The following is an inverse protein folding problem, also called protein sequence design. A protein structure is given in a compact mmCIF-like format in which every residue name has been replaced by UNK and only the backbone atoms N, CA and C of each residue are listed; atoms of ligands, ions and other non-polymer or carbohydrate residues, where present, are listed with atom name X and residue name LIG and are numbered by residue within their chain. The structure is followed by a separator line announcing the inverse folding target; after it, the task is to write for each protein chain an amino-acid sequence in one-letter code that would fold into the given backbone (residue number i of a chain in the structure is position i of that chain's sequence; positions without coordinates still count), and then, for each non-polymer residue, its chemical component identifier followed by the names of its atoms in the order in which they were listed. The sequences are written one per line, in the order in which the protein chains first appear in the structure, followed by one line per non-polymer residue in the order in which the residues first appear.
data_IF_136742695798
#
_entry.id   IF_136742695798
#
_cell.length_a   1.000
_cell.length_b   1.000
_cell.length_c   1.000
_cell.angle_alpha   90.00
_cell.angle_beta   90.00
_cell.angle_gamma   90.00
#
_symmetry.space_group_name_H-M   'P 1'
#
loop_
_entity.id
_entity.type
_entity.pdbx_description
1 polymer ?
2 non-polymer ?
3 non-polymer ?
4 non-polymer ?
5 water ?
#
# COMPACT_ATOMS: atom_id res chain seq x y z
N UNK A 1 -11.16 12.73 7.64
CA UNK A 1 -11.62 13.14 6.32
C UNK A 1 -10.95 12.35 5.21
N UNK A 2 -10.97 12.93 4.01
CA UNK A 2 -10.44 12.26 2.83
C UNK A 2 -8.97 11.85 3.02
N UNK A 3 -8.14 12.77 3.49
CA UNK A 3 -6.72 12.46 3.64
C UNK A 3 -6.52 11.30 4.61
N UNK A 4 -7.24 11.32 5.74
CA UNK A 4 -7.12 10.20 6.66
C UNK A 4 -7.61 8.91 6.03
N UNK A 5 -8.68 8.99 5.22
CA UNK A 5 -9.20 7.78 4.57
C UNK A 5 -8.14 7.15 3.67
N UNK A 6 -7.38 7.97 2.95
CA UNK A 6 -6.26 7.42 2.18
C UNK A 6 -5.29 6.68 3.10
N UNK A 7 -5.02 7.22 4.27
CA UNK A 7 -4.12 6.53 5.20
C UNK A 7 -4.76 5.24 5.72
N UNK A 8 -6.06 5.28 6.03
CA UNK A 8 -6.73 4.05 6.46
C UNK A 8 -6.64 2.98 5.41
N UNK A 9 -6.95 3.33 4.17
CA UNK A 9 -6.93 2.34 3.10
C UNK A 9 -5.51 1.82 2.87
N UNK A 10 -4.53 2.72 2.80
CA UNK A 10 -3.16 2.26 2.57
C UNK A 10 -2.67 1.38 3.71
N UNK A 11 -3.18 1.60 4.91
CA UNK A 11 -2.74 0.82 6.05
C UNK A 11 -3.04 -0.65 5.91
N UNK A 12 -4.06 -1.00 5.14
CA UNK A 12 -4.45 -2.40 4.91
C UNK A 12 -4.86 -2.55 3.46
N UNK A 13 -3.97 -2.14 2.56
CA UNK A 13 -4.38 -1.86 1.18
C UNK A 13 -4.91 -3.09 0.47
N UNK A 14 -4.21 -4.22 0.56
CA UNK A 14 -4.66 -5.41 -0.17
C UNK A 14 -6.05 -5.86 0.29
N UNK A 15 -6.29 -5.85 1.60
CA UNK A 15 -7.58 -6.27 2.10
C UNK A 15 -8.70 -5.34 1.64
N UNK A 16 -8.51 -4.03 1.81
CA UNK A 16 -9.54 -3.10 1.39
C UNK A 16 -9.75 -3.17 -0.11
N UNK A 17 -8.67 -3.29 -0.88
CA UNK A 17 -8.77 -3.33 -2.33
C UNK A 17 -9.61 -4.52 -2.79
N UNK A 18 -9.34 -5.70 -2.23
CA UNK A 18 -10.13 -6.87 -2.59
C UNK A 18 -11.59 -6.69 -2.20
N UNK A 19 -11.85 -6.21 -1.00
CA UNK A 19 -13.24 -6.12 -0.55
C UNK A 19 -14.01 -5.07 -1.33
N UNK A 20 -13.35 -3.96 -1.70
CA UNK A 20 -14.06 -2.95 -2.47
C UNK A 20 -14.30 -3.42 -3.91
N UNK A 21 -13.31 -4.08 -4.51
CA UNK A 21 -13.48 -4.59 -5.88
C UNK A 21 -14.58 -5.65 -5.91
N UNK A 22 -14.59 -6.53 -4.92
CA UNK A 22 -15.67 -7.52 -4.84
C UNK A 22 -17.02 -6.84 -4.71
N UNK A 23 -17.11 -5.80 -3.88
CA UNK A 23 -18.37 -5.07 -3.76
C UNK A 23 -18.81 -4.54 -5.11
N UNK A 24 -17.87 -3.99 -5.88
CA UNK A 24 -18.17 -3.52 -7.23
C UNK A 24 -18.66 -4.66 -8.13
N UNK A 25 -17.90 -5.76 -8.17
CA UNK A 25 -18.25 -6.87 -9.06
C UNK A 25 -19.61 -7.46 -8.71
N UNK A 26 -19.96 -7.49 -7.42
CA UNK A 26 -21.24 -8.08 -7.02
C UNK A 26 -22.39 -7.11 -7.20
N UNK A 27 -22.15 -5.80 -7.04
CA UNK A 27 -23.21 -4.84 -7.31
C UNK A 27 -23.55 -4.77 -8.79
N UNK A 28 -22.57 -5.01 -9.66
CA UNK A 28 -22.71 -4.84 -11.11
C UNK A 28 -22.22 -6.11 -11.80
N UNK A 29 -23.03 -7.17 -11.79
CA UNK A 29 -22.61 -8.42 -12.47
C UNK A 29 -22.16 -8.24 -13.91
N UNK A 30 -22.77 -7.33 -14.68
CA UNK A 30 -22.35 -7.15 -16.07
C UNK A 30 -20.92 -6.61 -16.16
N UNK A 31 -20.45 -5.93 -15.12
CA UNK A 31 -19.10 -5.40 -15.18
C UNK A 31 -18.03 -6.47 -15.23
N UNK A 32 -18.36 -7.74 -15.00
CA UNK A 32 -17.33 -8.74 -15.31
C UNK A 32 -17.09 -8.89 -16.82
N UNK A 33 -17.76 -8.13 -17.66
CA UNK A 33 -17.41 -8.07 -19.09
C UNK A 33 -15.94 -7.77 -19.28
N UNK A 34 -15.36 -6.95 -18.41
CA UNK A 34 -13.96 -6.58 -18.52
C UNK A 34 -13.04 -7.48 -17.69
N UNK A 35 -13.58 -8.59 -17.10
CA UNK A 35 -12.82 -9.46 -16.19
C UNK A 35 -13.19 -10.92 -16.45
N UNK A 36 -12.82 -11.42 -17.63
CA UNK A 36 -13.25 -12.75 -18.05
C UNK A 36 -12.72 -13.85 -17.15
N UNK A 37 -11.58 -13.61 -16.47
CA UNK A 37 -10.96 -14.66 -15.67
C UNK A 37 -11.53 -14.78 -14.27
N UNK A 38 -12.46 -13.90 -13.88
CA UNK A 38 -13.07 -13.96 -12.56
C UNK A 38 -14.48 -14.50 -12.59
N UNK A 39 -15.01 -14.78 -13.78
CA UNK A 39 -16.34 -15.35 -13.91
C UNK A 39 -16.40 -16.74 -13.27
N UNK A 40 -17.51 -17.03 -12.60
CA UNK A 40 -17.74 -18.36 -12.07
C UNK A 40 -17.01 -18.65 -10.78
N UNK A 41 -16.62 -17.63 -10.02
CA UNK A 41 -15.93 -17.80 -8.76
C UNK A 41 -16.57 -16.93 -7.69
N UNK A 42 -16.71 -17.47 -6.49
CA UNK A 42 -17.25 -16.71 -5.37
C UNK A 42 -16.19 -15.75 -4.84
N UNK A 43 -16.59 -14.91 -3.88
CA UNK A 43 -15.66 -13.96 -3.27
C UNK A 43 -14.43 -14.67 -2.71
N UNK A 44 -14.64 -15.74 -1.94
CA UNK A 44 -13.51 -16.39 -1.32
C UNK A 44 -12.68 -17.16 -2.33
N UNK A 45 -13.32 -17.70 -3.37
CA UNK A 45 -12.55 -18.33 -4.45
C UNK A 45 -11.66 -17.31 -5.14
N UNK A 46 -12.13 -16.07 -5.32
CA UNK A 46 -11.31 -15.05 -5.93
C UNK A 46 -10.16 -14.64 -5.02
N UNK A 47 -10.46 -14.41 -3.74
CA UNK A 47 -9.42 -14.01 -2.79
C UNK A 47 -8.33 -15.07 -2.65
N UNK A 48 -8.65 -16.33 -2.93
CA UNK A 48 -7.64 -17.38 -2.78
C UNK A 48 -6.64 -17.37 -3.91
N UNK A 49 -6.97 -16.73 -5.03
CA UNK A 49 -6.06 -16.65 -6.17
C UNK A 49 -5.13 -15.46 -5.97
N UNK A 50 -3.83 -15.75 -5.90
CA UNK A 50 -2.86 -14.69 -5.65
C UNK A 50 -2.94 -13.59 -6.71
N UNK A 51 -3.32 -13.95 -7.93
CA UNK A 51 -3.38 -12.95 -9.00
C UNK A 51 -4.50 -11.93 -8.75
N UNK A 52 -5.57 -12.34 -8.07
CA UNK A 52 -6.65 -11.42 -7.77
C UNK A 52 -6.17 -10.35 -6.80
N UNK A 53 -5.56 -10.77 -5.69
CA UNK A 53 -5.01 -9.81 -4.75
C UNK A 53 -3.89 -8.98 -5.35
N UNK A 54 -3.04 -9.60 -6.17
CA UNK A 54 -1.95 -8.86 -6.79
C UNK A 54 -2.49 -7.75 -7.68
N UNK A 55 -3.50 -8.05 -8.49
CA UNK A 55 -4.07 -7.07 -9.39
C UNK A 55 -4.79 -5.97 -8.62
N UNK A 56 -5.62 -6.35 -7.64
CA UNK A 56 -6.41 -5.38 -6.91
C UNK A 56 -5.52 -4.43 -6.11
N UNK A 57 -4.46 -4.96 -5.51
CA UNK A 57 -3.54 -4.13 -4.75
C UNK A 57 -2.87 -3.10 -5.64
N UNK A 58 -2.49 -3.50 -6.86
CA UNK A 58 -1.81 -2.55 -7.74
C UNK A 58 -2.77 -1.50 -8.27
N UNK A 59 -4.00 -1.89 -8.57
CA UNK A 59 -5.04 -0.91 -8.93
C UNK A 59 -5.23 0.11 -7.81
N UNK A 60 -5.45 -0.37 -6.59
CA UNK A 60 -5.77 0.56 -5.52
C UNK A 60 -4.57 1.39 -5.07
N UNK A 61 -3.35 0.90 -5.27
CA UNK A 61 -2.19 1.75 -5.06
C UNK A 61 -2.23 2.96 -5.99
N UNK A 62 -2.47 2.74 -7.28
CA UNK A 62 -2.58 3.89 -8.19
C UNK A 62 -3.76 4.77 -7.81
N UNK A 63 -4.90 4.16 -7.44
CA UNK A 63 -6.04 4.97 -7.00
C UNK A 63 -5.68 5.85 -5.82
N UNK A 64 -4.93 5.31 -4.85
CA UNK A 64 -4.56 6.11 -3.70
C UNK A 64 -3.56 7.19 -4.08
N UNK A 65 -2.66 6.92 -5.05
CA UNK A 65 -1.76 7.96 -5.53
C UNK A 65 -2.54 9.10 -6.17
N UNK A 66 -3.55 8.78 -6.98
CA UNK A 66 -4.36 9.81 -7.59
C UNK A 66 -5.15 10.57 -6.54
N UNK A 67 -5.69 9.86 -5.53
CA UNK A 67 -6.45 10.54 -4.49
C UNK A 67 -5.55 11.45 -3.66
N UNK A 68 -4.32 11.00 -3.37
CA UNK A 68 -3.41 11.82 -2.55
C UNK A 68 -2.92 13.04 -3.31
N UNK A 69 -2.82 12.95 -4.64
CA UNK A 69 -2.39 14.09 -5.45
C UNK A 69 -3.52 15.06 -5.73
N UNK A 70 -4.76 14.66 -5.48
CA UNK A 70 -5.89 15.54 -5.72
C UNK A 70 -5.86 16.74 -4.77
N UNK A 71 -6.55 17.80 -5.18
CA UNK A 71 -6.75 18.98 -4.34
C UNK A 71 -8.25 19.08 -4.10
N UNK A 72 -8.66 19.10 -2.83
CA UNK A 72 -10.08 19.16 -2.47
C UNK A 72 -10.90 18.17 -3.27
N UNK A 73 -10.38 16.95 -3.39
CA UNK A 73 -11.06 15.83 -4.06
C UNK A 73 -11.22 16.04 -5.56
N UNK A 74 -10.45 16.94 -6.15
CA UNK A 74 -10.39 17.13 -7.58
C UNK A 74 -9.09 16.51 -8.07
N UNK A 75 -9.12 15.43 -8.86
CA UNK A 75 -7.87 14.82 -9.32
C UNK A 75 -7.18 15.67 -10.37
N UNK A 76 -5.86 15.50 -10.45
CA UNK A 76 -5.08 16.18 -11.49
C UNK A 76 -5.49 15.72 -12.88
N UNK A 77 -5.53 16.67 -13.82
CA UNK A 77 -5.84 16.28 -15.19
C UNK A 77 -4.80 15.32 -15.75
N UNK A 78 -3.54 15.47 -15.35
CA UNK A 78 -2.50 14.57 -15.81
C UNK A 78 -2.73 13.14 -15.31
N UNK A 79 -3.23 12.99 -14.08
CA UNK A 79 -3.57 11.67 -13.57
C UNK A 79 -4.77 11.08 -14.32
N UNK A 80 -5.78 11.91 -14.62
CA UNK A 80 -6.88 11.40 -15.41
C UNK A 80 -6.39 10.95 -16.79
N UNK A 81 -5.46 11.72 -17.38
CA UNK A 81 -4.92 11.35 -18.68
C UNK A 81 -4.21 10.00 -18.63
N UNK A 82 -3.38 9.79 -17.60
CA UNK A 82 -2.74 8.49 -17.41
C UNK A 82 -3.78 7.37 -17.42
N UNK A 83 -4.85 7.52 -16.65
CA UNK A 83 -5.87 6.48 -16.61
C UNK A 83 -6.56 6.30 -17.96
N UNK A 84 -6.73 7.38 -18.74
CA UNK A 84 -7.36 7.24 -20.05
C UNK A 84 -6.44 6.52 -21.01
N UNK A 85 -5.15 6.83 -20.97
CA UNK A 85 -4.18 6.36 -21.96
C UNK A 85 -3.63 4.98 -21.64
N UNK A 86 -3.91 4.44 -20.46
CA UNK A 86 -3.42 3.10 -20.13
C UNK A 86 -3.98 2.09 -21.10
N UNK A 87 -3.09 1.24 -21.63
CA UNK A 87 -3.51 0.19 -22.56
C UNK A 87 -4.57 -0.70 -21.92
N UNK A 88 -4.43 -0.98 -20.63
CA UNK A 88 -5.41 -1.81 -19.94
C UNK A 88 -6.80 -1.19 -19.92
N UNK A 89 -6.91 0.11 -20.18
CA UNK A 89 -8.18 0.82 -20.10
C UNK A 89 -8.76 1.17 -21.46
N UNK A 90 -8.24 0.59 -22.55
CA UNK A 90 -8.71 0.97 -23.88
C UNK A 90 -10.20 0.67 -24.08
N UNK A 91 -10.70 -0.41 -23.50
CA UNK A 91 -12.11 -0.67 -23.69
C UNK A 91 -13.08 0.13 -22.85
N UNK A 92 -12.61 1.03 -22.00
CA UNK A 92 -13.45 1.58 -20.93
C UNK A 92 -14.09 2.91 -21.29
N UNK A 93 -15.21 3.18 -20.62
CA UNK A 93 -15.87 4.48 -20.62
C UNK A 93 -16.03 4.96 -19.19
N UNK A 94 -16.48 6.21 -19.03
CA UNK A 94 -16.56 6.79 -17.70
C UNK A 94 -17.59 6.08 -16.83
N UNK A 95 -18.61 5.44 -17.44
CA UNK A 95 -19.58 4.71 -16.64
C UNK A 95 -18.96 3.57 -15.86
N UNK A 96 -17.93 2.93 -16.41
CA UNK A 96 -17.19 1.92 -15.68
C UNK A 96 -16.62 2.48 -14.38
N UNK A 97 -16.10 3.71 -14.43
CA UNK A 97 -15.53 4.34 -13.26
C UNK A 97 -16.61 4.89 -12.33
N UNK A 98 -17.70 5.41 -12.91
CA UNK A 98 -18.82 5.85 -12.08
C UNK A 98 -19.32 4.71 -11.21
N UNK A 99 -19.49 3.52 -11.81
CA UNK A 99 -20.01 2.38 -11.06
C UNK A 99 -19.03 1.93 -9.97
N UNK A 100 -17.74 1.91 -10.28
CA UNK A 100 -16.73 1.58 -9.27
C UNK A 100 -16.87 2.47 -8.04
N UNK A 101 -17.00 3.78 -8.26
CA UNK A 101 -17.04 4.65 -7.10
C UNK A 101 -18.40 4.63 -6.40
N UNK A 102 -19.49 4.35 -7.12
CA UNK A 102 -20.75 4.14 -6.42
C UNK A 102 -20.63 2.95 -5.46
N UNK A 103 -19.99 1.87 -5.92
CA UNK A 103 -19.84 0.70 -5.07
C UNK A 103 -18.88 0.99 -3.92
N UNK A 104 -17.80 1.74 -4.19
CA UNK A 104 -16.85 2.10 -3.14
C UNK A 104 -17.52 2.93 -2.06
N UNK A 105 -18.32 3.91 -2.45
CA UNK A 105 -19.01 4.73 -1.44
C UNK A 105 -20.01 3.90 -0.65
N UNK A 106 -20.76 3.03 -1.33
CA UNK A 106 -21.68 2.13 -0.62
C UNK A 106 -20.95 1.26 0.38
N UNK A 107 -19.79 0.71 -0.01
CA UNK A 107 -18.96 -0.08 0.91
C UNK A 107 -18.54 0.73 2.13
N UNK A 108 -18.05 1.96 1.91
CA UNK A 108 -17.64 2.79 3.02
C UNK A 108 -18.79 3.07 3.98
N UNK A 109 -19.95 3.43 3.43
CA UNK A 109 -21.10 3.75 4.28
C UNK A 109 -21.56 2.56 5.10
N UNK A 110 -21.44 1.34 4.57
CA UNK A 110 -21.82 0.14 5.31
C UNK A 110 -20.74 -0.35 6.26
N UNK A 111 -19.52 0.19 6.15
CA UNK A 111 -18.38 -0.33 6.90
C UNK A 111 -18.52 -0.09 8.38
N UNK A 112 -19.22 0.96 8.77
CA UNK A 112 -19.24 1.29 10.19
C UNK A 112 -17.94 1.89 10.67
N UNK A 113 -16.94 2.01 9.81
CA UNK A 113 -15.77 2.83 10.07
C UNK A 113 -16.04 4.25 9.58
N UNK A 114 -15.21 5.16 10.05
CA UNK A 114 -15.47 6.59 9.97
C UNK A 114 -15.04 7.22 8.65
N UNK A 115 -15.28 6.55 7.53
CA UNK A 115 -14.89 7.09 6.25
C UNK A 115 -15.67 8.35 5.94
N UNK A 116 -15.02 9.28 5.25
CA UNK A 116 -15.67 10.49 4.75
C UNK A 116 -16.32 10.13 3.42
N UNK A 117 -17.47 9.47 3.51
CA UNK A 117 -18.12 8.93 2.31
C UNK A 117 -18.49 10.05 1.33
N UNK A 118 -18.90 11.20 1.85
CA UNK A 118 -19.24 12.33 0.97
C UNK A 118 -18.05 12.72 0.10
N UNK A 119 -16.86 12.79 0.68
CA UNK A 119 -15.68 13.18 -0.09
C UNK A 119 -15.35 12.16 -1.16
N UNK A 120 -15.52 10.87 -0.86
CA UNK A 120 -15.23 9.87 -1.88
C UNK A 120 -16.27 9.90 -3.00
N UNK A 121 -17.52 10.22 -2.67
CA UNK A 121 -18.51 10.38 -3.73
C UNK A 121 -18.15 11.57 -4.62
N UNK A 122 -17.75 12.69 -4.00
CA UNK A 122 -17.33 13.85 -4.78
C UNK A 122 -16.11 13.54 -5.63
N UNK A 123 -15.10 12.88 -5.03
CA UNK A 123 -13.90 12.47 -5.77
C UNK A 123 -14.25 11.61 -6.97
N UNK A 124 -15.10 10.60 -6.78
CA UNK A 124 -15.53 9.78 -7.91
C UNK A 124 -16.19 10.61 -8.99
N UNK A 125 -17.07 11.55 -8.61
CA UNK A 125 -17.71 12.39 -9.61
C UNK A 125 -16.69 13.27 -10.31
N UNK A 126 -15.76 13.84 -9.55
CA UNK A 126 -14.76 14.70 -10.17
C UNK A 126 -13.78 13.88 -11.01
N UNK A 127 -13.51 12.64 -10.62
CA UNK A 127 -12.67 11.79 -11.47
C UNK A 127 -13.38 11.49 -12.79
N UNK A 128 -14.67 11.15 -12.74
CA UNK A 128 -15.44 10.91 -13.97
C UNK A 128 -15.37 12.12 -14.88
N UNK A 129 -15.61 13.32 -14.33
CA UNK A 129 -15.58 14.52 -15.17
C UNK A 129 -14.18 14.80 -15.71
N UNK A 130 -13.15 14.46 -14.93
CA UNK A 130 -11.77 14.61 -15.40
C UNK A 130 -11.42 13.58 -16.47
N UNK A 131 -11.91 12.34 -16.33
CA UNK A 131 -11.68 11.34 -17.38
C UNK A 131 -12.30 11.81 -18.68
N UNK A 132 -13.52 12.36 -18.61
CA UNK A 132 -14.17 12.89 -19.80
C UNK A 132 -13.34 14.00 -20.43
N UNK A 133 -12.86 14.93 -19.60
CA UNK A 133 -12.04 16.02 -20.10
C UNK A 133 -10.74 15.53 -20.72
N UNK A 134 -10.21 14.39 -20.24
CA UNK A 134 -8.98 13.81 -20.75
C UNK A 134 -9.22 12.87 -21.92
N UNK A 135 -10.46 12.76 -22.39
CA UNK A 135 -10.76 12.09 -23.64
C UNK A 135 -11.48 10.76 -23.55
N UNK A 136 -11.86 10.32 -22.36
CA UNK A 136 -12.62 9.08 -22.25
C UNK A 136 -14.07 9.33 -22.62
N UNK A 137 -14.63 8.40 -23.40
CA UNK A 137 -16.02 8.51 -23.80
C UNK A 137 -16.92 7.98 -22.70
N UNK B 1 14.71 10.18 -6.40
CA UNK B 1 14.92 10.41 -4.99
C UNK B 1 14.06 9.57 -4.07
N UNK B 2 14.06 9.97 -2.80
CA UNK B 2 13.33 9.29 -1.75
C UNK B 2 11.84 9.19 -2.10
N UNK B 3 11.23 10.29 -2.55
CA UNK B 3 9.79 10.27 -2.83
C UNK B 3 9.45 9.35 -3.99
N UNK B 4 10.28 9.33 -5.02
CA UNK B 4 10.04 8.41 -6.13
C UNK B 4 10.24 6.96 -5.68
N UNK B 5 11.22 6.73 -4.80
CA UNK B 5 11.44 5.38 -4.29
C UNK B 5 10.20 4.84 -3.57
N UNK B 6 9.50 5.72 -2.85
CA UNK B 6 8.25 5.29 -2.21
C UNK B 6 7.26 4.81 -3.25
N UNK B 7 7.14 5.55 -4.36
CA UNK B 7 6.28 5.13 -5.45
C UNK B 7 6.75 3.82 -6.09
N UNK B 8 8.06 3.66 -6.28
CA UNK B 8 8.57 2.42 -6.84
C UNK B 8 8.23 1.23 -5.95
N UNK B 9 8.49 1.36 -4.65
CA UNK B 9 8.22 0.26 -3.74
C UNK B 9 6.74 -0.05 -3.70
N UNK B 10 5.91 0.99 -3.61
CA UNK B 10 4.46 0.81 -3.56
C UNK B 10 3.92 0.13 -4.81
N UNK B 11 4.55 0.36 -5.97
CA UNK B 11 4.08 -0.25 -7.21
C UNK B 11 4.25 -1.75 -7.27
N UNK B 12 5.12 -2.33 -6.43
CA UNK B 12 5.25 -3.77 -6.32
C UNK B 12 5.43 -4.13 -4.85
N UNK B 13 4.53 -3.63 -3.98
CA UNK B 13 4.88 -3.57 -2.56
C UNK B 13 4.95 -4.96 -1.93
N UNK B 14 4.07 -5.88 -2.33
CA UNK B 14 4.11 -7.19 -1.69
C UNK B 14 5.44 -7.89 -1.93
N UNK B 15 5.92 -7.86 -3.17
CA UNK B 15 7.18 -8.51 -3.50
C UNK B 15 8.36 -7.82 -2.83
N UNK B 16 8.39 -6.49 -2.87
CA UNK B 16 9.48 -5.77 -2.23
C UNK B 16 9.48 -5.99 -0.72
N UNK B 17 8.30 -5.95 -0.09
CA UNK B 17 8.22 -6.13 1.35
C UNK B 17 8.76 -7.51 1.74
N UNK B 18 8.35 -8.54 0.98
CA UNK B 18 8.91 -9.88 1.13
C UNK B 18 10.43 -9.87 0.95
N UNK B 19 10.88 -9.39 -0.22
CA UNK B 19 12.31 -9.38 -0.53
C UNK B 19 13.12 -8.75 0.58
N UNK B 20 12.63 -7.62 1.09
CA UNK B 20 13.44 -6.84 2.03
C UNK B 20 13.40 -7.43 3.43
N UNK B 21 12.23 -7.89 3.89
CA UNK B 21 12.20 -8.45 5.23
C UNK B 21 12.96 -9.77 5.31
N UNK B 22 12.90 -10.57 4.24
CA UNK B 22 13.72 -11.77 4.17
C UNK B 22 15.20 -11.41 4.16
N UNK B 23 15.58 -10.37 3.40
CA UNK B 23 16.97 -9.93 3.46
C UNK B 23 17.38 -9.56 4.87
N UNK B 24 16.48 -8.92 5.62
CA UNK B 24 16.74 -8.60 7.03
C UNK B 24 16.93 -9.86 7.84
N UNK B 25 16.00 -10.82 7.73
CA UNK B 25 16.08 -12.02 8.55
C UNK B 25 17.27 -12.88 8.18
N UNK B 26 17.70 -12.84 6.92
CA UNK B 26 18.85 -13.65 6.51
C UNK B 26 20.16 -12.96 6.83
N UNK B 27 20.20 -11.62 6.82
CA UNK B 27 21.41 -10.92 7.25
C UNK B 27 21.63 -11.03 8.75
N UNK B 28 20.55 -11.04 9.52
CA UNK B 28 20.59 -11.05 10.99
C UNK B 28 19.76 -12.21 11.50
N UNK B 29 20.25 -13.45 11.37
CA UNK B 29 19.41 -14.60 11.75
C UNK B 29 18.98 -14.59 13.21
N UNK B 30 19.77 -14.01 14.11
CA UNK B 30 19.37 -14.00 15.52
C UNK B 30 18.11 -13.19 15.76
N UNK B 31 17.73 -12.34 14.81
CA UNK B 31 16.51 -11.56 14.95
C UNK B 31 15.25 -12.42 14.95
N UNK B 32 15.38 -13.71 14.59
CA UNK B 32 14.28 -14.63 14.78
C UNK B 32 13.98 -14.90 16.25
N UNK B 33 14.81 -14.39 17.17
CA UNK B 33 14.45 -14.44 18.58
C UNK B 33 13.08 -13.82 18.83
N UNK B 34 12.69 -12.83 18.03
CA UNK B 34 11.37 -12.24 18.17
C UNK B 34 10.31 -12.90 17.30
N UNK B 35 10.70 -13.92 16.51
CA UNK B 35 9.81 -14.60 15.58
C UNK B 35 10.08 -16.10 15.69
N UNK B 36 9.79 -16.68 16.86
CA UNK B 36 10.13 -18.09 17.09
C UNK B 36 9.51 -19.01 16.05
N UNK B 37 8.33 -18.66 15.55
CA UNK B 37 7.66 -19.46 14.54
C UNK B 37 8.40 -19.45 13.20
N UNK B 38 9.31 -18.51 12.99
CA UNK B 38 10.04 -18.45 11.71
C UNK B 38 11.20 -19.43 11.66
N UNK B 39 11.59 -20.00 12.80
CA UNK B 39 12.75 -20.88 12.86
C UNK B 39 12.53 -22.11 11.98
N UNK B 40 13.59 -22.53 11.29
CA UNK B 40 13.55 -23.75 10.50
C UNK B 40 12.79 -23.65 9.19
N UNK B 41 12.68 -22.46 8.62
CA UNK B 41 11.87 -22.22 7.43
C UNK B 41 12.73 -21.55 6.36
N UNK B 42 12.62 -22.04 5.13
CA UNK B 42 13.25 -21.34 4.02
C UNK B 42 12.42 -20.10 3.64
N UNK B 43 13.01 -19.25 2.79
CA UNK B 43 12.32 -18.06 2.29
C UNK B 43 10.96 -18.40 1.70
N UNK B 44 10.91 -19.44 0.87
CA UNK B 44 9.65 -19.81 0.23
C UNK B 44 8.64 -20.28 1.26
N UNK B 45 9.09 -21.05 2.25
CA UNK B 45 8.19 -21.48 3.31
C UNK B 45 7.67 -20.30 4.11
N UNK B 46 8.52 -19.32 4.41
CA UNK B 46 8.05 -18.15 5.13
C UNK B 46 7.00 -17.40 4.33
N UNK B 47 7.20 -17.27 3.02
CA UNK B 47 6.26 -16.56 2.17
C UNK B 47 4.90 -17.23 2.10
N UNK B 48 4.79 -18.48 2.55
CA UNK B 48 3.52 -19.18 2.60
C UNK B 48 2.98 -19.32 4.03
N UNK B 49 3.54 -18.60 5.00
CA UNK B 49 3.10 -18.60 6.38
C UNK B 49 2.34 -17.30 6.65
N UNK B 50 1.08 -17.42 7.08
CA UNK B 50 0.20 -16.26 7.08
C UNK B 50 0.71 -15.15 8.00
N UNK B 51 1.27 -15.50 9.17
CA UNK B 51 1.72 -14.45 10.07
C UNK B 51 2.94 -13.71 9.51
N UNK B 52 3.79 -14.38 8.73
CA UNK B 52 4.87 -13.68 8.05
C UNK B 52 4.32 -12.75 6.96
N UNK B 53 3.44 -13.27 6.12
CA UNK B 53 2.90 -12.44 5.06
C UNK B 53 2.16 -11.23 5.59
N UNK B 54 1.40 -11.43 6.67
CA UNK B 54 0.58 -10.35 7.20
C UNK B 54 1.43 -9.31 7.93
N UNK B 55 2.39 -9.75 8.76
CA UNK B 55 3.24 -8.76 9.43
C UNK B 55 4.06 -7.98 8.42
N UNK B 56 4.72 -8.69 7.50
CA UNK B 56 5.55 -8.02 6.50
C UNK B 56 4.74 -6.99 5.71
N UNK B 57 3.52 -7.35 5.35
CA UNK B 57 2.66 -6.44 4.59
C UNK B 57 2.35 -5.20 5.42
N UNK B 58 2.05 -5.39 6.71
CA UNK B 58 1.77 -4.26 7.60
C UNK B 58 3.00 -3.38 7.78
N UNK B 59 4.16 -4.02 8.01
CA UNK B 59 5.43 -3.29 8.13
C UNK B 59 5.59 -2.33 6.97
N UNK B 60 5.40 -2.80 5.75
CA UNK B 60 5.75 -1.94 4.63
C UNK B 60 4.63 -0.99 4.26
N UNK B 61 3.36 -1.38 4.44
CA UNK B 61 2.30 -0.39 4.26
C UNK B 61 2.52 0.81 5.17
N UNK B 62 2.79 0.53 6.45
CA UNK B 62 2.92 1.66 7.38
C UNK B 62 4.26 2.35 7.19
N UNK B 63 5.33 1.61 6.88
CA UNK B 63 6.62 2.27 6.67
C UNK B 63 6.55 3.24 5.50
N UNK B 64 5.83 2.87 4.42
CA UNK B 64 5.74 3.79 3.29
C UNK B 64 4.95 5.04 3.66
N UNK B 65 3.94 4.91 4.52
CA UNK B 65 3.21 6.08 4.99
C UNK B 65 4.12 6.98 5.84
N UNK B 66 4.90 6.39 6.75
CA UNK B 66 5.80 7.19 7.58
C UNK B 66 6.84 7.88 6.70
N UNK B 67 7.37 7.17 5.72
CA UNK B 67 8.28 7.79 4.76
C UNK B 67 7.60 8.92 4.00
N UNK B 68 6.35 8.70 3.60
CA UNK B 68 5.63 9.70 2.81
C UNK B 68 5.37 10.97 3.62
N UNK B 69 5.12 10.82 4.93
CA UNK B 69 4.83 11.97 5.76
C UNK B 69 6.09 12.67 6.23
N UNK B 70 7.25 12.07 6.02
CA UNK B 70 8.52 12.66 6.43
C UNK B 70 8.83 13.91 5.61
N UNK B 71 9.62 14.79 6.21
CA UNK B 71 10.24 15.93 5.52
C UNK B 71 11.74 15.65 5.49
N UNK B 72 12.30 15.64 4.28
CA UNK B 72 13.73 15.40 4.09
C UNK B 72 14.21 14.18 4.88
N UNK B 73 13.41 13.11 4.83
CA UNK B 73 13.71 11.82 5.45
C UNK B 73 13.71 11.87 6.96
N UNK B 74 13.10 12.89 7.54
CA UNK B 74 12.90 13.01 8.99
C UNK B 74 11.43 12.70 9.28
N UNK B 75 11.11 11.62 9.99
CA UNK B 75 9.71 11.27 10.25
C UNK B 75 9.07 12.24 11.22
N UNK B 76 7.74 12.30 11.15
CA UNK B 76 6.95 12.97 12.18
C UNK B 76 7.17 12.31 13.54
N UNK B 77 7.32 13.15 14.58
CA UNK B 77 7.40 12.62 15.92
C UNK B 77 6.16 11.81 16.27
N UNK B 78 4.99 12.22 15.78
CA UNK B 78 3.78 11.45 16.07
C UNK B 78 3.83 10.05 15.47
N UNK B 79 4.47 9.89 14.32
CA UNK B 79 4.60 8.56 13.75
C UNK B 79 5.52 7.69 14.62
N UNK B 80 6.58 8.29 15.16
CA UNK B 80 7.47 7.55 16.04
C UNK B 80 6.77 7.16 17.34
N UNK B 81 5.98 8.07 17.91
CA UNK B 81 5.22 7.75 19.11
C UNK B 81 4.25 6.61 18.86
N UNK B 82 3.55 6.64 17.73
CA UNK B 82 2.61 5.56 17.42
C UNK B 82 3.33 4.22 17.34
N UNK B 83 4.51 4.19 16.72
CA UNK B 83 5.26 2.95 16.63
C UNK B 83 5.73 2.46 18.00
N UNK B 84 6.14 3.40 18.87
CA UNK B 84 6.63 3.00 20.19
C UNK B 84 5.51 2.39 21.03
N UNK B 85 4.29 2.90 20.88
CA UNK B 85 3.19 2.50 21.73
C UNK B 85 2.41 1.30 21.20
N UNK B 86 2.84 0.69 20.10
CA UNK B 86 2.21 -0.52 19.60
C UNK B 86 2.45 -1.67 20.57
N UNK B 87 1.37 -2.34 20.97
CA UNK B 87 1.48 -3.38 22.01
C UNK B 87 2.37 -4.53 21.57
N UNK B 88 2.21 -5.03 20.34
CA UNK B 88 3.00 -6.15 19.88
C UNK B 88 4.49 -5.84 19.77
N UNK B 89 4.89 -4.59 19.91
CA UNK B 89 6.28 -4.16 19.84
C UNK B 89 6.92 -4.00 21.21
N UNK B 90 6.31 -4.54 22.25
CA UNK B 90 6.75 -4.24 23.62
C UNK B 90 8.17 -4.72 23.87
N UNK B 91 8.58 -5.81 23.23
CA UNK B 91 9.91 -6.34 23.45
C UNK B 91 10.98 -5.84 22.51
N UNK B 92 10.70 -4.83 21.72
CA UNK B 92 11.64 -4.36 20.71
C UNK B 92 12.50 -3.23 21.24
N UNK B 93 13.63 -3.03 20.58
CA UNK B 93 14.54 -1.94 20.86
C UNK B 93 14.93 -1.29 19.53
N UNK B 94 15.56 -0.12 19.59
CA UNK B 94 15.90 0.57 18.35
C UNK B 94 16.81 -0.27 17.48
N UNK B 95 17.61 -1.15 18.08
CA UNK B 95 18.49 -2.02 17.30
C UNK B 95 17.75 -2.89 16.30
N UNK B 96 16.55 -3.34 16.65
CA UNK B 96 15.75 -4.12 15.69
C UNK B 96 15.45 -3.30 14.44
N UNK B 97 15.09 -2.03 14.61
CA UNK B 97 14.80 -1.17 13.46
C UNK B 97 16.08 -0.77 12.71
N UNK B 98 17.16 -0.51 13.45
CA UNK B 98 18.45 -0.20 12.83
C UNK B 98 18.84 -1.29 11.85
N UNK B 99 18.74 -2.55 12.30
CA UNK B 99 19.13 -3.68 11.45
C UNK B 99 18.20 -3.80 10.25
N UNK B 100 16.90 -3.58 10.46
CA UNK B 100 15.98 -3.61 9.33
C UNK B 100 16.42 -2.64 8.25
N UNK B 101 16.83 -1.43 8.63
CA UNK B 101 17.17 -0.44 7.60
C UNK B 101 18.55 -0.67 7.01
N UNK B 102 19.50 -1.23 7.77
CA UNK B 102 20.77 -1.63 7.17
C UNK B 102 20.52 -2.67 6.08
N UNK B 103 19.63 -3.63 6.34
CA UNK B 103 19.33 -4.64 5.32
C UNK B 103 18.59 -4.03 4.14
N UNK B 104 17.67 -3.09 4.40
CA UNK B 104 16.94 -2.45 3.32
C UNK B 104 17.88 -1.65 2.42
N UNK B 105 18.82 -0.91 3.01
CA UNK B 105 19.75 -0.12 2.21
C UNK B 105 20.65 -1.04 1.39
N UNK B 106 21.13 -2.12 2.00
CA UNK B 106 21.97 -3.07 1.28
C UNK B 106 21.20 -3.67 0.11
N UNK B 107 19.94 -4.01 0.34
CA UNK B 107 19.11 -4.57 -0.72
C UNK B 107 18.95 -3.58 -1.87
N UNK B 108 18.73 -2.30 -1.55
CA UNK B 108 18.59 -1.32 -2.62
C UNK B 108 19.89 -1.16 -3.40
N UNK B 109 21.03 -1.15 -2.70
CA UNK B 109 22.30 -0.99 -3.40
C UNK B 109 22.60 -2.16 -4.32
N UNK B 110 22.17 -3.36 -3.92
CA UNK B 110 22.40 -4.56 -4.72
C UNK B 110 21.40 -4.74 -5.85
N UNK B 111 20.27 -4.05 -5.79
CA UNK B 111 19.23 -4.16 -6.81
C UNK B 111 19.68 -3.47 -8.10
N UNK B 112 19.07 -3.88 -9.21
CA UNK B 112 19.39 -3.26 -10.48
C UNK B 112 18.85 -1.86 -10.68
N UNK B 113 18.29 -1.25 -9.62
CA UNK B 113 17.41 -0.09 -9.75
C UNK B 113 18.04 1.18 -9.18
N UNK B 114 17.45 2.31 -9.56
CA UNK B 114 17.98 3.65 -9.28
C UNK B 114 17.52 4.20 -7.94
N UNK B 115 17.38 3.34 -6.92
CA UNK B 115 16.99 3.78 -5.60
C UNK B 115 17.98 4.81 -5.06
N UNK B 116 17.47 5.72 -4.24
CA UNK B 116 18.29 6.72 -3.54
C UNK B 116 18.66 6.12 -2.18
N UNK B 117 19.65 5.22 -2.21
CA UNK B 117 19.96 4.43 -1.01
C UNK B 117 20.49 5.31 0.12
N UNK B 118 21.17 6.40 -0.21
CA UNK B 118 21.62 7.33 0.82
C UNK B 118 20.44 7.91 1.59
N UNK B 119 19.36 8.25 0.90
CA UNK B 119 18.19 8.81 1.58
C UNK B 119 17.57 7.78 2.51
N UNK B 120 17.50 6.51 2.09
CA UNK B 120 16.93 5.50 2.96
C UNK B 120 17.83 5.25 4.16
N UNK B 121 19.15 5.35 3.99
CA UNK B 121 20.05 5.26 5.12
C UNK B 121 19.77 6.37 6.12
N UNK B 122 19.62 7.60 5.64
CA UNK B 122 19.26 8.70 6.53
C UNK B 122 17.90 8.48 7.18
N UNK B 123 16.91 8.07 6.39
CA UNK B 123 15.58 7.84 6.94
C UNK B 123 15.62 6.83 8.09
N UNK B 124 16.36 5.73 7.91
CA UNK B 124 16.44 4.74 8.98
C UNK B 124 17.13 5.27 10.22
N UNK B 125 18.21 6.04 10.03
CA UNK B 125 18.87 6.67 11.17
C UNK B 125 17.96 7.66 11.87
N UNK B 126 17.22 8.46 11.08
CA UNK B 126 16.33 9.47 11.67
C UNK B 126 15.12 8.83 12.32
N UNK B 127 14.63 7.71 11.78
CA UNK B 127 13.55 7.01 12.45
C UNK B 127 14.02 6.44 13.79
N UNK B 128 15.21 5.85 13.80
CA UNK B 128 15.76 5.30 15.04
C UNK B 128 15.91 6.40 16.09
N UNK B 129 16.45 7.55 15.69
CA UNK B 129 16.56 8.67 16.63
C UNK B 129 15.19 9.07 17.15
N UNK B 130 14.21 9.15 16.25
CA UNK B 130 12.87 9.57 16.66
C UNK B 130 12.23 8.55 17.59
N UNK B 131 12.44 7.26 17.31
CA UNK B 131 11.91 6.22 18.19
C UNK B 131 12.51 6.35 19.59
N UNK B 132 13.82 6.62 19.66
CA UNK B 132 14.47 6.85 20.95
C UNK B 132 13.82 8.00 21.68
N UNK B 133 13.67 9.15 21.01
CA UNK B 133 13.08 10.31 21.64
C UNK B 133 11.66 10.04 22.09
N UNK B 134 10.93 9.16 21.37
CA UNK B 134 9.56 8.82 21.71
C UNK B 134 9.44 7.77 22.80
N UNK B 135 10.55 7.17 23.25
CA UNK B 135 10.51 6.25 24.37
C UNK B 135 11.00 4.84 24.10
N UNK B 136 11.39 4.49 22.88
CA UNK B 136 11.87 3.14 22.65
C UNK B 136 13.25 2.94 23.27
N UNK B 137 13.43 1.79 23.92
CA UNK B 137 14.71 1.45 24.50
C UNK B 137 15.71 1.02 23.44
#
# INVERSE_FOLDING_TARGET
GFKQDIATLRGDLRTYAQDIFLAFLNKYPDEKRNFKNYVGKSDQELKSMAKFGDHTEKVFNLMMEVADRATDCVPLASDASTLVQMKQHSGLTTGNFEKLFVALVEYMRASGQSFDSQSWDRFGKNLVSALSSAGMK
GFKQDIATLRGDLRTYAQDIFLAFLNKYPDEKRNFKNYVGKSDQELKSMAKFGDHTEKVFNLMMEVADRATDCVPLASDASTLVQMKQHSGLTTGNFEKLFVALVEYMRASGQSFDSQSWDRFGKNLVSALSSAGMK
#
